data_IF_446268261468
#
_entry.id   IF_446268261468
#
_cell.length_a   1.000
_cell.length_b   1.000
_cell.length_c   1.000
_cell.angle_alpha   90.00
_cell.angle_beta   90.00
_cell.angle_gamma   90.00
#
_symmetry.space_group_name_H-M   'P 1'
#
loop_
_entity.id
_entity.type
_entity.pdbx_description
1 polymer ?
#
# COMPACT_ATOMS: atom_id res chain seq x y z
N UNK A 1 7.37 -20.88 -5.72
CA UNK A 1 7.04 -19.55 -5.41
C UNK A 1 8.34 -18.75 -4.92
N UNK A 2 8.48 -17.66 -4.97
CA UNK A 2 9.80 -17.35 -3.91
C UNK A 2 8.97 -16.11 -3.39
N UNK A 3 9.33 -16.18 -1.76
CA UNK A 3 9.07 -14.76 -1.15
C UNK A 3 10.41 -14.23 -0.83
N UNK A 4 10.57 -13.03 -0.87
CA UNK A 4 11.83 -12.28 -0.64
C UNK A 4 11.56 -11.27 0.67
N UNK A 5 12.58 -11.04 1.63
CA UNK A 5 12.18 -10.25 2.87
C UNK A 5 13.20 -9.49 2.26
N UNK A 6 12.73 -8.04 1.72
CA UNK A 6 13.94 -7.12 1.59
C UNK A 6 14.25 -5.92 2.17
N UNK A 7 15.50 -5.48 1.91
CA UNK A 7 16.60 -4.72 2.59
C UNK A 7 16.14 -3.78 3.06
N UNK A 8 14.09 -3.33 3.68
CA UNK A 8 14.02 -2.15 4.27
C UNK A 8 13.11 -2.09 5.81
N UNK A 9 14.10 -1.34 6.46
CA UNK A 9 13.42 -1.05 7.62
C UNK A 9 12.75 -0.09 7.82
N UNK A 10 11.18 -0.53 7.97
CA UNK A 10 9.96 0.81 7.61
C UNK A 10 9.65 1.35 8.66
N UNK A 11 9.36 2.73 8.92
CA UNK A 11 8.42 3.41 10.11
C UNK A 11 7.02 4.10 9.31
N UNK A 12 6.16 3.60 9.94
CA UNK A 12 4.57 3.99 9.57
C UNK A 12 4.43 5.50 10.22
N UNK A 13 3.96 6.32 9.55
CA UNK A 13 3.27 7.74 10.33
C UNK A 13 2.46 7.96 9.73
N UNK A 14 1.47 8.98 10.39
CA UNK A 14 0.53 10.11 9.78
C UNK A 14 0.90 11.08 10.53
N UNK A 15 0.84 12.61 9.54
CA UNK A 15 0.93 13.56 9.55
C UNK A 15 -0.37 14.34 9.63
N UNK A 16 -0.72 15.33 10.33
CA UNK A 16 -1.56 15.68 10.42
C UNK A 16 -1.72 17.03 9.40
N UNK A 17 -2.57 17.46 8.97
CA UNK A 17 -2.57 18.25 7.55
C UNK A 17 -2.41 19.64 8.38
N UNK A 18 -2.86 19.97 9.51
CA UNK A 18 -2.55 21.24 10.48
C UNK A 18 -0.88 21.39 10.35
N UNK A 19 -0.01 20.64 10.44
CA UNK A 19 1.41 20.19 10.29
C UNK A 19 1.96 20.74 9.17
N UNK A 20 1.50 20.03 7.87
CA UNK A 20 2.36 20.29 6.57
C UNK A 20 3.33 21.18 5.92
N UNK A 21 3.06 22.40 6.71
CA UNK A 21 4.07 23.63 6.30
C UNK A 21 5.48 23.12 7.11
N UNK A 22 5.41 22.65 8.23
CA UNK A 22 6.45 21.98 9.13
C UNK A 22 7.54 20.78 8.62
N UNK A 23 6.49 20.10 7.67
CA UNK A 23 7.30 18.68 7.05
C UNK A 23 7.45 19.54 5.63
N UNK A 24 6.95 20.51 4.82
CA UNK A 24 7.40 20.15 3.54
C UNK A 24 8.45 20.33 3.01
N UNK A 25 9.67 20.84 3.74
CA UNK A 25 10.94 20.81 3.56
C UNK A 25 11.50 19.58 3.32
N UNK A 26 11.73 18.49 4.69
CA UNK A 26 11.64 16.90 4.27
C UNK A 26 11.15 16.32 3.54
N UNK A 27 9.51 16.66 2.92
CA UNK A 27 9.14 15.89 1.77
C UNK A 27 9.19 16.57 0.58
N UNK A 28 9.83 17.27 0.48
CA UNK A 28 10.28 17.60 -1.15
C UNK A 28 11.79 17.64 -1.17
N UNK A 29 12.32 17.09 0.02
CA UNK A 29 13.81 16.53 -0.46
C UNK A 29 13.58 14.85 -0.76
N UNK A 30 12.97 14.37 -0.20
CA UNK A 30 12.52 13.07 -0.10
C UNK A 30 11.39 12.82 -1.56
N UNK A 31 10.93 13.22 -2.05
CA UNK A 31 9.91 13.46 -3.50
C UNK A 31 11.07 14.01 -4.20
N UNK A 32 11.57 15.05 -4.50
CA UNK A 32 12.49 15.42 -5.39
C UNK A 32 14.13 15.61 -5.59
N UNK A 33 14.91 15.27 -4.65
CA UNK A 33 16.28 15.64 -4.70
C UNK A 33 16.61 13.96 -4.03
N UNK A 34 16.64 12.80 -4.86
CA UNK A 34 17.25 11.59 -4.13
C UNK A 34 18.60 11.77 -3.95
N UNK A 35 19.81 12.46 -4.83
CA UNK A 35 20.69 12.67 -4.41
C UNK A 35 21.33 13.19 -2.83
N UNK A 36 19.89 14.10 -2.21
CA UNK A 36 20.28 14.89 -1.08
C UNK A 36 19.89 13.58 0.25
N UNK A 37 19.28 12.81 -0.12
CA UNK A 37 18.62 11.70 1.18
C UNK A 37 19.19 10.34 1.12
N UNK A 38 19.20 9.18 1.73
CA UNK A 38 19.41 7.73 1.32
C UNK A 38 18.45 6.79 1.55
N UNK A 39 17.31 7.56 1.58
CA UNK A 39 15.83 7.08 1.29
C UNK A 39 16.19 6.20 0.07
N UNK A 40 15.57 4.95 -0.18
CA UNK A 40 14.93 3.91 -0.53
C UNK A 40 13.59 3.36 -0.62
N UNK A 41 13.02 3.37 0.69
CA UNK A 41 11.43 3.30 0.17
C UNK A 41 11.05 4.49 1.31
N UNK A 42 10.03 5.70 0.13
CA UNK A 42 9.25 6.50 0.21
C UNK A 42 7.99 6.04 0.11
N UNK A 43 6.99 6.13 0.77
CA UNK A 43 5.42 6.12 0.21
C UNK A 43 4.66 7.59 1.20
N UNK A 44 4.01 8.53 0.50
CA UNK A 44 2.85 9.08 1.21
C UNK A 44 1.71 8.89 0.16
N UNK A 45 0.85 9.21 1.13
CA UNK A 45 -0.83 8.73 0.92
C UNK A 45 -1.44 9.58 1.74
N UNK A 46 -2.07 10.51 1.07
CA UNK A 46 -3.05 11.57 1.54
C UNK A 46 -4.17 10.72 1.59
N UNK A 47 -4.85 11.20 2.74
CA UNK A 47 -6.32 11.17 2.98
C UNK A 47 -6.64 12.66 3.35
N UNK A 48 -8.65 12.65 3.59
CA UNK A 48 -9.13 14.08 4.11
C UNK A 48 -8.40 14.35 5.38
N UNK A 49 -7.63 14.04 6.30
CA UNK A 49 -7.68 14.32 7.84
C UNK A 49 -6.25 14.28 8.04
N UNK A 50 -5.27 13.35 6.99
CA UNK A 50 -4.09 13.48 7.45
C UNK A 50 -3.19 12.94 6.10
N UNK A 51 -2.06 12.51 6.15
CA UNK A 51 -0.78 12.24 5.27
C UNK A 51 -0.44 11.04 6.30
N UNK A 52 -0.37 9.65 5.52
CA UNK A 52 -0.19 8.18 6.34
C UNK A 52 1.66 8.43 5.15
N UNK A 53 2.71 8.31 5.89
CA UNK A 53 3.83 8.39 5.20
C UNK A 53 4.59 6.77 5.59
N UNK A 54 5.02 5.93 4.90
CA UNK A 54 5.60 4.66 5.10
C UNK A 54 7.06 4.75 4.35
N UNK A 55 7.86 4.96 5.09
CA UNK A 55 9.59 5.24 4.78
C UNK A 55 10.65 4.54 5.53
N UNK A 56 11.56 5.04 5.22
CA UNK A 56 12.90 3.64 5.88
C UNK A 56 13.57 4.60 6.79
N UNK A 57 14.52 3.82 7.48
CA UNK A 57 15.06 4.38 8.70
C UNK A 57 15.99 5.89 8.50
N UNK A 58 16.46 6.31 7.15
CA UNK A 58 17.02 7.11 6.46
C UNK A 58 15.89 7.95 5.67
N UNK A 59 14.94 8.21 4.93
CA UNK A 59 13.45 8.91 5.12
C UNK A 59 13.31 9.60 6.44
N UNK A 60 13.29 8.38 7.37
CA UNK A 60 11.81 8.74 8.41
C UNK A 60 13.73 10.40 9.32
N UNK A 61 14.70 10.22 8.90
CA UNK A 61 15.46 10.86 9.20
C UNK A 61 15.19 12.18 9.23
N UNK A 62 14.34 12.79 7.58
CA UNK A 62 14.65 13.80 7.39
C UNK A 62 13.15 14.70 8.11
N UNK A 63 12.28 13.82 8.67
CA UNK A 63 10.97 14.28 9.31
C UNK A 63 11.49 14.43 10.90
N UNK A 64 11.27 16.13 10.91
CA UNK A 64 11.24 16.93 12.62
C UNK A 64 10.35 16.08 13.00
N UNK A 65 10.92 15.97 14.85
CA UNK A 65 9.74 15.46 15.52
C UNK A 65 8.93 16.01 16.13
N UNK A 66 7.58 16.50 15.88
CA UNK A 66 6.35 17.47 16.17
C UNK A 66 5.28 16.67 16.67
N UNK A 67 4.24 17.38 17.15
CA UNK A 67 2.60 16.77 17.70
C UNK A 67 2.36 16.67 16.63
N UNK A 68 2.39 17.32 14.91
CA UNK A 68 1.68 16.91 14.03
C UNK A 68 1.93 15.40 13.72
N UNK A 69 2.64 14.61 14.19
CA UNK A 69 3.18 13.46 13.49
C UNK A 69 3.38 12.10 14.42
N UNK A 70 2.45 11.38 14.42
CA UNK A 70 1.99 10.40 15.24
C UNK A 70 3.04 8.90 14.14
N UNK A 71 3.88 8.36 15.01
CA UNK A 71 4.58 6.94 14.56
C UNK A 71 4.18 5.98 15.20
N UNK A 72 3.95 5.01 14.15
CA UNK A 72 4.07 3.58 14.97
C UNK A 72 5.21 2.89 15.92
N UNK A 73 5.43 2.24 16.83
CA UNK A 73 6.03 2.11 17.63
C UNK A 73 7.05 0.82 16.98
N UNK A 74 6.57 0.21 16.62
CA UNK A 74 7.39 -1.29 15.53
C UNK A 74 7.92 -0.55 14.20
N UNK A 75 9.35 -2.03 14.09
CA UNK A 75 9.78 -1.01 12.79
C UNK A 75 9.13 -2.56 11.71
N UNK A 76 8.47 -2.09 10.84
CA UNK A 76 8.20 -3.05 9.43
C UNK A 76 9.13 -3.59 8.71
N UNK A 77 9.12 -4.77 8.01
CA UNK A 77 9.65 -5.13 7.14
C UNK A 77 9.17 -4.86 5.79
N UNK A 78 9.80 -4.72 4.75
CA UNK A 78 8.49 -5.16 3.13
C UNK A 78 9.43 -6.36 3.08
N UNK A 79 7.79 -7.28 2.49
CA UNK A 79 7.62 -8.80 1.74
C UNK A 79 7.43 -8.41 0.57
N UNK A 80 7.90 -9.57 -0.92
CA UNK A 80 7.42 -9.01 -1.65
C UNK A 80 7.43 -10.63 -2.30
N UNK A 81 6.37 -11.22 -3.21
CA UNK A 81 6.29 -12.42 -3.69
C UNK A 81 6.58 -12.27 -5.37
N UNK A 82 7.75 -13.11 -5.39
CA UNK A 82 8.06 -12.71 -6.83
C UNK A 82 7.83 -14.46 -7.26
N UNK A 83 5.99 -14.71 -8.24
CA UNK A 83 6.40 -15.89 -8.86
C UNK A 83 6.68 -16.26 -10.70
N UNK A 84 7.78 -17.07 -10.39
CA UNK A 84 8.68 -17.62 -11.21
C UNK A 84 7.54 -18.13 -12.42
N UNK A 85 7.06 -17.42 -12.90
CA UNK A 85 6.37 -18.44 -14.62
C UNK A 85 5.78 -19.37 -14.18
N UNK A 86 5.50 -20.28 -13.69
CA UNK A 86 5.14 -21.57 -14.13
C UNK A 86 3.95 -22.24 -13.21
N UNK A 87 2.62 -21.09 -13.13
CA UNK A 87 1.44 -21.46 -12.93
C UNK A 87 0.66 -21.59 -14.52
N UNK A 88 0.90 -22.73 -14.50
CA UNK A 88 -0.55 -23.28 -15.39
C UNK A 88 -2.05 -23.18 -14.85
N UNK A 89 -2.81 -22.34 -15.89
CA UNK A 89 -3.75 -22.59 -15.49
C UNK A 89 -4.83 -21.49 -14.91
N UNK A 90 -5.70 -20.56 -15.20
CA UNK A 90 -6.72 -20.34 -14.53
C UNK A 90 -6.77 -18.65 -14.42
N UNK A 91 -6.11 -17.85 -13.45
CA UNK A 91 -6.46 -16.35 -12.79
C UNK A 91 -5.33 -15.64 -13.54
N UNK A 92 -6.10 -14.79 -14.00
CA UNK A 92 -5.99 -13.25 -14.87
C UNK A 92 -5.90 -11.89 -13.49
N UNK A 93 -5.83 -12.57 -12.62
CA UNK A 93 -6.41 -11.41 -11.32
C UNK A 93 -4.34 -10.64 -11.42
N UNK A 94 -4.46 -9.46 -10.71
CA UNK A 94 -3.93 -8.52 -10.88
C UNK A 94 -3.57 -8.22 -9.07
N UNK A 95 -2.56 -8.01 -8.62
CA UNK A 95 -2.92 -7.04 -7.10
C UNK A 95 -2.56 -8.66 -5.93
N UNK A 96 -3.03 -8.17 -4.62
CA UNK A 96 -3.42 -8.69 -3.62
C UNK A 96 -4.17 -9.97 -4.01
N UNK A 97 -5.17 -9.74 -4.52
CA UNK A 97 -5.64 -11.41 -4.81
C UNK A 97 -4.97 -12.30 -5.16
N UNK A 98 -3.79 -12.01 -5.69
CA UNK A 98 -3.10 -13.21 -6.51
C UNK A 98 -2.67 -14.17 -5.27
N UNK A 99 -1.77 -13.09 -4.44
CA UNK A 99 -1.48 -13.91 -2.93
C UNK A 99 -2.72 -13.85 -1.92
N UNK A 100 -3.55 -13.62 -1.87
CA UNK A 100 -4.66 -13.94 -1.08
C UNK A 100 -4.78 -15.03 0.12
N UNK A 101 -5.11 -16.44 -0.75
CA UNK A 101 -4.75 -17.58 -0.12
C UNK A 101 -3.46 -18.20 -0.16
N UNK A 102 -2.99 -18.12 -0.54
CA UNK A 102 -1.36 -18.35 -0.54
C UNK A 102 -0.09 -18.01 0.86
N UNK A 103 -0.45 -16.36 0.92
CA UNK A 103 0.17 -15.29 1.91
C UNK A 103 -0.81 -14.57 2.76
N UNK A 104 -1.92 -14.28 2.20
CA UNK A 104 -2.70 -13.37 3.34
C UNK A 104 -3.25 -13.79 4.48
N UNK A 105 -3.93 -14.84 3.67
CA UNK A 105 -4.94 -15.70 4.25
C UNK A 105 -4.07 -16.97 6.10
N UNK A 106 -2.83 -17.47 5.58
CA UNK A 106 -2.51 -18.06 6.12
C UNK A 106 -1.17 -16.97 7.25
N UNK A 107 -1.10 -15.89 6.87
CA UNK A 107 -0.56 -14.41 7.69
C UNK A 107 -1.82 -14.54 8.90
N UNK A 108 -2.89 -14.38 8.22
CA UNK A 108 -4.12 -13.85 9.25
C UNK A 108 -4.07 -15.14 10.62
N UNK A 109 -4.42 -16.29 9.96
CA UNK A 109 -4.56 -17.87 10.33
C UNK A 109 -3.62 -17.72 11.92
N UNK A 110 -2.37 -17.45 11.48
CA UNK A 110 -1.79 -17.35 12.60
C UNK A 110 -1.13 -16.37 13.13
N UNK A 111 -2.09 -15.25 13.28
CA UNK A 111 -1.99 -14.10 14.09
C UNK A 111 -1.17 -13.16 13.58
N UNK A 112 -0.47 -13.07 11.99
CA UNK A 112 0.34 -11.77 12.18
C UNK A 112 -0.48 -11.20 11.34
N UNK A 113 -0.20 -9.37 11.84
CA UNK A 113 -0.91 -8.50 11.55
C UNK A 113 -0.24 -8.12 10.47
N UNK A 114 -0.90 -7.43 9.23
CA UNK A 114 0.04 -6.80 8.05
C UNK A 114 -0.25 -5.76 7.63
N UNK A 115 0.45 -4.74 7.06
CA UNK A 115 -0.28 -3.88 6.07
C UNK A 115 -0.11 -3.59 4.61
N UNK A 116 -0.67 -4.02 3.88
CA UNK A 116 -0.48 -3.89 2.32
C UNK A 116 -0.37 -2.16 2.16
N UNK A 117 0.66 -2.14 0.96
CA UNK A 117 0.95 -1.19 0.05
C UNK A 117 1.11 -1.72 -1.63
N UNK A 118 0.12 -1.76 -2.08
CA UNK A 118 -0.26 -1.89 -4.00
C UNK A 118 0.59 -0.92 -4.08
N UNK A 119 1.65 -0.79 -5.32
CA UNK A 119 2.14 -0.10 -6.56
C UNK A 119 1.96 -0.44 -7.40
N UNK A 120 1.62 0.38 -8.57
CA UNK A 120 2.16 -0.07 -9.79
C UNK A 120 2.75 -1.07 -9.64
N UNK A 121 4.06 -1.48 -9.75
CA UNK A 121 4.93 -2.01 -9.80
C UNK A 121 5.02 -3.91 -9.28
N UNK A 122 4.60 -3.46 -8.51
CA UNK A 122 4.21 -5.13 -6.96
C UNK A 122 3.08 -4.82 -5.72
N UNK A 123 2.95 -5.65 -5.55
CA UNK A 123 2.53 -5.68 -3.87
C UNK A 123 3.44 -5.73 -3.20
N UNK A 124 3.56 -4.80 -2.15
CA UNK A 124 4.35 -5.21 -0.54
C UNK A 124 3.52 -5.64 0.84
N UNK A 125 4.37 -6.37 1.30
CA UNK A 125 2.99 -7.17 2.47
C UNK A 125 4.31 -6.67 3.73
N UNK A 126 3.59 -5.43 4.25
CA UNK A 126 4.32 -5.36 5.33
C UNK A 126 4.42 -5.56 6.85
N UNK A 127 5.18 -6.70 7.45
CA UNK A 127 4.94 -7.13 8.37
C UNK A 127 6.05 -6.85 9.58
N UNK A 128 5.35 -6.47 10.91
CA UNK A 128 6.15 -6.28 12.05
C UNK A 128 7.75 -7.05 11.96
N UNK A 129 8.47 -6.40 11.94
CA UNK A 129 10.06 -6.90 12.45
C UNK A 129 9.99 -7.85 13.66
N UNK A 130 9.04 -7.84 14.75
CA UNK A 130 9.09 -8.88 16.00
C UNK A 130 8.38 -10.11 15.04
N UNK A 131 7.53 -9.97 14.18
CA UNK A 131 6.90 -10.73 13.94
C UNK A 131 7.37 -11.95 12.89
N UNK A 132 8.51 -11.76 12.17
CA UNK A 132 9.20 -12.36 11.18
C UNK A 132 9.80 -14.40 10.99
N UNK A 133 9.86 -14.34 12.98
CA UNK A 133 9.99 -15.85 12.70
C UNK A 133 8.63 -16.42 12.80
N UNK A 134 7.59 -15.84 13.01
CA UNK A 134 6.10 -16.53 12.80
C UNK A 134 5.73 -16.37 10.61
N UNK A 135 6.38 -15.46 10.71
CA UNK A 135 5.75 -15.21 9.01
C UNK A 135 6.63 -16.46 8.69
N UNK A 136 8.31 -16.31 8.52
CA UNK A 136 8.89 -17.70 7.88
C UNK A 136 8.32 -18.61 8.16
N UNK A 137 7.82 -19.29 9.68
CA UNK A 137 7.61 -20.79 10.30
C UNK A 137 6.68 -20.88 8.97
N UNK A 138 5.17 -19.92 9.39
CA UNK A 138 4.07 -20.08 8.40
C UNK A 138 4.28 -20.31 6.71
N UNK A 139 5.07 -19.65 6.42
CA UNK A 139 5.72 -19.36 4.32
C UNK A 139 6.19 -20.23 4.16
N UNK A 140 7.02 -21.55 5.06
CA UNK A 140 8.41 -22.01 4.45
C UNK A 140 8.27 -23.26 4.04
N UNK A 141 6.64 -23.79 4.03
CA UNK A 141 6.06 -24.84 3.19
C UNK A 141 5.51 -24.60 2.14
N UNK A 142 5.48 -23.08 1.55
CA UNK A 142 4.72 -23.13 0.25
C UNK A 142 5.92 -22.38 -0.71
N UNK A 143 6.66 -21.65 0.30
CA UNK A 143 8.28 -20.70 -0.38
C UNK A 143 8.77 -20.86 0.19
N UNK A 144 9.89 -20.46 -1.23
CA UNK A 144 11.93 -20.44 -0.98
C UNK A 144 11.73 -19.33 -0.68
N UNK A 145 12.02 -18.76 0.68
CA UNK A 145 12.24 -17.42 1.55
C UNK A 145 13.69 -17.11 0.92
N UNK A 146 13.83 -15.90 0.68
CA UNK A 146 15.23 -15.41 0.37
C UNK A 146 14.96 -14.03 1.14
N UNK A 147 16.24 -13.14 1.63
CA UNK A 147 16.66 -12.16 2.40
C UNK A 147 17.80 -11.37 1.54
N UNK A 148 16.98 -10.03 1.30
CA UNK A 148 18.05 -9.45 0.91
C UNK A 148 18.85 -8.58 1.68
N UNK A 149 20.58 -8.68 1.44
CA UNK A 149 21.26 -8.69 2.13
C UNK A 149 22.44 -7.61 1.28
N UNK A 150 22.63 -6.60 1.52
CA UNK A 150 23.28 -5.26 0.43
C UNK A 150 22.86 -5.74 -0.66
N UNK A 151 21.77 -5.81 -1.22
CA UNK A 151 21.44 -6.23 -2.83
C UNK A 151 21.48 -7.45 -2.91
N UNK A 152 22.04 -8.36 -2.02
CA UNK A 152 21.81 -10.07 -3.18
C UNK A 152 20.71 -11.00 -2.09
N UNK A 153 20.56 -11.51 -2.95
CA UNK A 153 19.36 -12.52 -2.42
C UNK A 153 19.87 -14.09 -1.60
N UNK A 154 19.42 -14.40 -0.35
CA UNK A 154 19.95 -15.32 0.43
C UNK A 154 18.93 -16.26 0.71
N UNK A 155 19.25 -17.22 0.53
CA UNK A 155 18.28 -18.41 1.08
C UNK A 155 18.18 -18.16 2.98
N UNK A 156 17.08 -18.22 3.22
CA UNK A 156 16.89 -18.58 4.65
C UNK A 156 16.18 -19.95 5.04
N UNK A 157 17.10 -20.37 6.31
CA UNK A 157 16.85 -21.53 6.50
C UNK A 157 15.72 -21.96 7.70
N UNK A 158 14.94 -22.98 7.98
CA UNK A 158 14.02 -22.76 9.01
C UNK A 158 14.67 -23.11 9.98
N UNK A 159 16.16 -23.53 9.92
CA UNK A 159 16.61 -23.82 11.76
C UNK A 159 17.18 -22.67 12.24
N UNK A 160 16.69 -21.34 11.68
CA UNK A 160 17.76 -20.45 12.38
C UNK A 160 16.37 -19.77 13.67
N UNK A 161 15.06 -20.42 13.22
CA UNK A 161 14.33 -19.99 13.79
C UNK A 161 13.87 -20.75 15.44
N UNK A 162 14.90 -20.98 16.14
CA UNK A 162 14.59 -21.23 17.41
C UNK A 162 13.93 -20.57 18.78
N UNK A 163 13.28 -20.92 19.17
CA UNK A 163 12.78 -19.94 20.42
C UNK A 163 12.33 -18.77 20.62
N UNK A 164 11.31 -18.16 19.64
CA UNK A 164 10.63 -17.03 19.42
C UNK A 164 8.86 -17.37 19.91
N UNK A 165 8.23 -17.81 20.26
CA UNK A 165 7.04 -18.25 20.59
C UNK A 165 6.73 -17.14 21.58
N UNK A 166 6.64 -15.97 21.50
CA UNK A 166 5.64 -15.34 22.27
C UNK A 166 4.52 -15.44 22.36
N UNK A 167 3.78 -15.52 23.40
CA UNK A 167 2.38 -15.97 23.87
C UNK A 167 1.46 -15.69 23.16
N UNK A 168 0.31 -16.36 22.59
CA UNK A 168 -0.81 -15.94 22.33
C UNK A 168 -1.12 -14.67 22.97
N UNK A 169 -1.48 -13.71 21.72
CA UNK A 169 -1.83 -12.60 21.90
C UNK A 169 -3.17 -12.62 21.87
N UNK A 170 -4.28 -11.55 23.03
CA UNK A 170 -5.28 -12.29 23.60
C UNK A 170 -6.17 -12.00 22.43
N UNK A 171 -7.13 -13.14 21.71
CA UNK A 171 -7.66 -13.67 20.77
C UNK A 171 -8.26 -11.83 20.49
N UNK A 172 -8.56 -10.93 19.69
CA UNK A 172 -9.37 -10.15 18.63
C UNK A 172 -9.92 -11.32 17.85
N UNK A 173 -11.47 -11.22 17.70
CA UNK A 173 -11.91 -11.81 17.53
C UNK A 173 -12.38 -10.90 15.83
N UNK A 174 -12.14 -11.97 14.84
CA UNK A 174 -12.21 -11.14 13.32
C UNK A 174 -13.58 -10.01 13.11
N UNK A 175 -13.37 -8.80 13.12
CA UNK A 175 -14.28 -7.98 13.51
C UNK A 175 -14.66 -7.36 12.07
N UNK A 176 -16.14 -7.84 11.46
CA UNK A 176 -16.40 -7.08 10.19
C UNK A 176 -16.85 -5.64 10.23
N UNK A 177 -15.49 -5.15 9.06
CA UNK A 177 -15.35 -3.26 9.47
C UNK A 177 -16.56 -3.46 7.94
N UNK A 178 -16.99 -2.22 8.04
CA UNK A 178 -17.98 -1.73 7.51
C UNK A 178 -17.03 -1.20 6.32
N UNK A 179 -18.00 -1.17 4.86
CA UNK A 179 -16.91 -0.72 4.03
C UNK A 179 -17.69 0.74 3.36
N UNK A 180 -17.11 1.72 2.73
CA UNK A 180 -17.83 2.85 2.07
C UNK A 180 -17.16 2.60 0.54
N UNK A 181 -17.83 2.38 -0.14
CA UNK A 181 -17.21 2.72 -2.34
C UNK A 181 -17.66 4.11 -2.34
N UNK A 182 -16.94 5.01 -2.45
CA UNK A 182 -17.13 6.56 -3.16
C UNK A 182 -17.02 6.45 -5.37
N UNK A 183 -17.82 7.00 -5.36
CA UNK A 183 -17.88 6.89 -7.08
C UNK A 183 -16.99 7.78 -7.77
N UNK A 184 -15.71 8.15 -7.08
CA UNK A 184 -14.15 8.09 -8.01
C UNK A 184 -13.92 7.18 -8.82
N UNK A 185 -13.41 7.57 -9.86
CA UNK A 185 -12.52 6.45 -10.70
C UNK A 185 -11.35 6.81 -10.40
N UNK A 186 -10.00 5.87 -9.99
CA UNK A 186 -9.02 5.80 -9.85
C UNK A 186 -8.00 5.10 -11.07
N UNK A 187 -7.14 5.81 -11.34
CA UNK A 187 -6.01 5.49 -12.32
C UNK A 187 -4.47 4.93 -11.11
N UNK A 188 -4.17 3.60 -11.42
CA UNK A 188 -2.81 3.20 -10.61
C UNK A 188 -1.79 3.76 -12.07
N UNK A 189 -0.79 4.26 -11.69
CA UNK A 189 0.01 4.73 -12.75
C UNK A 189 1.74 4.72 -12.63
N UNK A 190 2.48 4.76 -13.33
CA UNK A 190 4.54 4.61 -13.37
C UNK A 190 4.35 6.23 -14.09
N UNK A 191 5.70 6.55 -13.56
CA UNK A 191 6.15 7.66 -14.32
C UNK A 191 7.86 7.26 -14.16
N UNK A 192 8.47 7.68 -15.42
CA UNK A 192 10.09 7.80 -15.61
C UNK A 192 10.62 8.68 -14.33
N UNK A 193 11.12 8.15 -13.83
CA UNK A 193 11.72 9.20 -12.75
C UNK A 193 12.55 10.01 -13.25
N UNK A 194 13.54 10.24 -14.46
CA UNK A 194 14.11 11.06 -15.45
C UNK A 194 13.00 11.94 -15.90
N UNK A 195 12.04 12.02 -15.95
CA UNK A 195 10.47 12.90 -16.19
C UNK A 195 10.08 13.25 -15.23
N UNK A 196 10.09 13.09 -13.68
CA UNK A 196 9.92 13.45 -12.61
C UNK A 196 9.91 15.21 -12.52
N UNK A 197 10.96 15.63 -12.45
CA UNK A 197 11.14 17.20 -12.38
C UNK A 197 10.42 18.05 -13.81
N UNK A 198 9.62 17.44 -14.77
CA UNK A 198 8.39 18.12 -15.30
C UNK A 198 7.47 18.07 -15.03
N UNK A 199 7.04 17.43 -13.82
CA UNK A 199 5.56 17.66 -13.32
C UNK A 199 5.59 17.83 -11.73
N UNK A 200 6.89 18.18 -11.45
CA UNK A 200 7.26 18.42 -9.73
C UNK A 200 6.36 19.89 -9.55
N UNK A 201 6.04 21.04 -10.03
CA UNK A 201 4.80 21.70 -10.11
C UNK A 201 3.90 21.68 -9.66
N UNK A 202 3.50 20.22 -10.61
CA UNK A 202 2.03 19.71 -10.66
C UNK A 202 1.72 19.17 -9.27
N UNK A 203 2.93 18.08 -9.08
CA UNK A 203 3.31 17.44 -8.20
C UNK A 203 2.77 18.12 -6.77
N UNK A 204 3.91 18.90 -6.85
CA UNK A 204 3.36 19.44 -5.43
C UNK A 204 2.60 20.34 -5.00
N UNK A 205 1.74 21.09 -5.87
CA UNK A 205 0.18 21.87 -5.91
C UNK A 205 -0.85 20.80 -5.53
N UNK A 206 -0.49 19.60 -6.24
CA UNK A 206 -1.16 18.36 -5.65
C UNK A 206 -1.00 17.64 -4.27
N UNK A 207 -0.14 17.50 -3.91
CA UNK A 207 0.32 17.18 -2.89
C UNK A 207 0.52 18.29 -1.35
N UNK A 208 0.29 19.50 -1.61
CA UNK A 208 0.84 20.25 -0.44
C UNK A 208 -0.32 21.71 -0.69
N UNK A 209 -0.96 21.86 -2.07
CA UNK A 209 -1.64 22.84 -1.83
C UNK A 209 -3.32 22.82 -2.62
N UNK A 210 -3.42 21.41 -2.41
CA UNK A 210 -4.52 21.14 -3.13
C UNK A 210 -5.92 21.34 -1.80
N UNK A 211 -5.96 22.27 -1.17
CA UNK A 211 -7.35 22.26 -0.31
C UNK A 211 -7.73 21.18 -0.30
N UNK A 212 -8.04 20.48 0.60
CA UNK A 212 -9.65 19.56 0.53
C UNK A 212 -10.11 20.47 0.77
N UNK A 213 -11.80 20.41 -0.21
CA UNK A 213 -12.32 21.36 -0.29
C UNK A 213 -12.93 21.08 1.31
N UNK A 214 -13.81 21.99 2.21
CA UNK A 214 -13.67 21.91 2.85
C UNK A 214 -15.18 20.97 3.31
N UNK A 215 -15.48 19.81 3.61
CA UNK A 215 -16.51 19.17 3.62
C UNK A 215 -17.04 19.67 4.97
N UNK A 216 -17.38 20.88 5.19
CA UNK A 216 -18.29 21.16 5.94
C UNK A 216 -19.99 20.22 6.27
N UNK A 217 -19.98 19.91 7.53
CA UNK A 217 -21.27 18.99 7.48
C UNK A 217 -20.97 17.76 7.30
N UNK A 218 -20.71 16.96 8.52
CA UNK A 218 -20.93 15.41 8.70
C UNK A 218 -22.17 14.80 8.12
N UNK A 219 -22.57 15.04 7.09
CA UNK A 219 -23.78 14.09 6.64
C UNK A 219 -24.10 15.01 4.94
N UNK A 220 -23.30 15.13 4.32
CA UNK A 220 -23.18 15.01 2.70
C UNK A 220 -23.01 13.82 1.91
N UNK A 221 -23.68 13.73 1.20
CA UNK A 221 -23.60 12.19 0.87
C UNK A 221 -22.15 11.86 0.08
N UNK A 222 -21.27 11.20 0.63
CA UNK A 222 -20.07 10.28 0.59
C UNK A 222 -19.60 9.77 -1.31
N UNK A 223 -20.08 11.08 -2.32
CA UNK A 223 -19.55 10.71 -3.52
C UNK A 223 -18.59 10.53 -4.20
N UNK A 224 -17.78 11.32 -3.49
CA UNK A 224 -16.45 11.41 -3.72
C UNK A 224 -15.18 11.64 -2.81
N UNK A 225 -14.16 10.99 -2.60
CA UNK A 225 -12.93 10.68 -1.32
C UNK A 225 -12.28 11.69 -2.25
N UNK A 226 -11.59 12.44 -0.89
CA UNK A 226 -9.68 13.16 -1.60
C UNK A 226 -9.26 11.41 -1.32
N UNK A 227 -8.30 11.15 -2.43
CA UNK A 227 -7.23 10.04 -1.67
C UNK A 227 -6.17 10.31 -3.03
N UNK A 228 -5.39 10.52 -2.77
CA UNK A 228 -3.85 9.97 -3.85
C UNK A 228 -2.74 9.57 -2.65
N UNK A 229 -2.16 8.87 -3.59
CA UNK A 229 -0.86 8.17 -3.30
C UNK A 229 -0.05 8.50 -4.29
N UNK A 230 1.31 8.75 -3.70
CA UNK A 230 2.61 8.78 -4.13
C UNK A 230 3.93 7.99 -3.96
N UNK A 231 4.64 6.82 -4.46
CA UNK A 231 5.45 6.01 -3.81
C UNK A 231 6.39 6.16 -4.54
N UNK A 232 7.69 6.12 -4.22
CA UNK A 232 9.49 6.07 -4.70
C UNK A 232 9.91 5.17 -4.05
N UNK A 233 10.17 4.14 -4.84
CA UNK A 233 10.38 3.27 -3.92
C UNK A 233 12.24 2.23 -4.95
N UNK A 234 13.08 2.03 -4.47
CA UNK A 234 13.83 1.60 -4.77
C UNK A 234 14.13 2.05 -6.86
N UNK A 235 13.95 3.23 -6.67
CA UNK A 235 13.70 4.59 -7.81
C UNK A 235 13.02 3.89 -9.18
N UNK A 236 11.51 3.37 -8.39
CA UNK A 236 10.78 3.33 -9.27
C UNK A 236 8.87 4.14 -8.69
N UNK A 237 8.37 4.76 -9.64
CA UNK A 237 7.33 5.62 -9.24
C UNK A 237 5.90 4.95 -9.20
N UNK A 238 5.49 5.33 -8.40
CA UNK A 238 4.04 4.72 -8.62
C UNK A 238 2.84 5.88 -8.04
N UNK A 239 2.55 5.77 -8.51
CA UNK A 239 1.04 7.43 -8.51
C UNK A 239 -0.21 6.37 -8.42
N UNK A 240 -1.18 6.40 -7.38
CA UNK A 240 -2.94 6.41 -7.61
C UNK A 240 -2.85 7.33 -7.40
N UNK A 241 -4.02 8.13 -8.37
CA UNK A 241 -4.82 9.59 -8.02
C UNK A 241 -6.51 9.18 -9.20
N UNK A 242 -7.09 10.27 -8.53
CA UNK A 242 -8.51 9.88 -9.32
C UNK A 242 -8.60 10.72 -10.61
N UNK A 243 -9.48 10.36 -11.84
CA UNK A 243 -9.27 10.93 -13.27
C UNK A 243 -9.44 12.45 -13.19
N UNK A 244 -10.43 12.91 -12.13
CA UNK A 244 -10.44 14.53 -12.26
C UNK A 244 -8.73 15.08 -11.48
N UNK A 245 -8.53 14.97 -10.94
CA UNK A 245 -6.60 15.02 -10.72
C UNK A 245 -5.63 15.17 -11.66
N UNK A 246 -6.25 13.69 -11.88
CA UNK A 246 -4.89 13.14 -13.14
C UNK A 246 -4.82 14.33 -14.76
N UNK A 247 -5.90 14.70 -14.77
CA UNK A 247 -6.14 15.39 -15.98
C UNK A 247 -5.38 17.08 -15.81
N UNK A 248 -4.89 17.58 -14.34
CA UNK A 248 -4.08 18.52 -13.90
C UNK A 248 -2.46 18.32 -14.74
N UNK A 249 -2.33 17.06 -14.66
CA UNK A 249 -0.64 16.36 -15.21
C UNK A 249 -0.61 16.65 -16.74
N UNK A 250 0.70 16.75 -16.85
CA UNK A 250 0.81 17.19 -18.73
C UNK A 250 0.31 15.52 -19.27
N UNK A 251 0.07 16.06 -20.20
CA UNK A 251 -0.47 14.53 -21.18
C UNK A 251 0.79 13.45 -21.19
N UNK A 252 0.37 12.52 -21.25
CA UNK A 252 1.58 11.43 -22.20
C UNK A 252 2.70 11.23 -21.33
N UNK A 253 2.98 11.93 -19.52
CA UNK A 253 3.83 11.35 -19.09
C UNK A 253 3.74 10.10 -18.01
N UNK A 254 2.04 10.50 -17.64
CA UNK A 254 2.05 9.03 -16.93
C UNK A 254 1.52 8.11 -17.52
N UNK A 255 2.39 6.73 -17.06
CA UNK A 255 2.17 5.51 -17.94
C UNK A 255 0.86 4.76 -16.61
N UNK A 256 0.33 3.83 -18.06
CA UNK A 256 -0.62 3.51 -17.17
C UNK A 256 -0.38 2.05 -18.32
N UNK A 257 -0.88 0.42 -17.12
CA UNK A 257 -0.26 -0.76 -18.07
C UNK A 257 -1.60 -1.46 -18.45
N UNK A 258 -3.10 0.08 -19.68
CA UNK A 258 -3.64 -0.64 -20.05
C UNK A 258 -4.35 0.67 -21.07
N UNK A 259 -4.61 1.04 -21.88
CA UNK A 259 -5.61 1.80 -22.40
C UNK A 259 -6.93 2.02 -21.15
N UNK A 260 -6.87 3.18 -20.28
CA UNK A 260 -8.73 3.07 -19.77
C UNK A 260 -8.71 2.15 -18.59
N UNK A 261 -7.46 1.38 -18.37
CA UNK A 261 -8.03 0.63 -16.95
C UNK A 261 -8.55 1.43 -15.50
N UNK A 262 -9.57 2.10 -15.30
CA UNK A 262 -9.95 2.49 -13.92
C UNK A 262 -10.71 1.96 -13.19
N UNK A 263 -10.46 2.38 -11.59
CA UNK A 263 -10.56 1.20 -10.64
C UNK A 263 -11.48 2.17 -9.44
N UNK A 264 -12.50 0.97 -8.70
CA UNK A 264 -13.39 1.75 -7.85
C UNK A 264 -12.65 1.15 -6.49
N UNK A 265 -12.80 2.28 -5.76
CA UNK A 265 -12.51 2.53 -3.90
C UNK A 265 -13.04 1.82 -3.43
N UNK A 266 -12.96 0.55 -2.41
CA UNK A 266 -13.55 -0.03 -1.23
C UNK A 266 -12.95 1.13 0.02
N UNK A 267 -13.48 1.45 0.59
CA UNK A 267 -12.70 1.89 1.91
C UNK A 267 -13.08 0.98 3.02
N UNK A 268 -12.48 0.28 3.80
CA UNK A 268 -12.15 -0.75 4.51
C UNK A 268 -12.19 0.08 6.49
N UNK A 269 -13.09 0.17 7.06
CA UNK A 269 -13.00 0.41 8.46
C UNK A 269 -14.10 1.80 8.76
N UNK A 270 -14.98 1.66 9.56
CA UNK A 270 -16.12 2.58 10.11
C UNK A 270 -15.22 3.68 11.68
N UNK A 271 -14.20 3.22 11.86
CA UNK A 271 -13.36 4.16 13.49
C UNK A 271 -11.74 3.77 12.67
N UNK A 272 -10.44 4.17 13.10
CA UNK A 272 -9.32 3.39 12.77
C UNK A 272 -9.14 2.28 13.13
N UNK A 273 -8.09 1.27 12.37
CA UNK A 273 -8.19 -0.37 12.28
C UNK A 273 -6.87 -0.59 13.49
N UNK A 274 -6.16 0.50 13.64
CA UNK A 274 -5.22 0.80 14.30
C UNK A 274 -4.19 -0.82 13.37
N UNK A 275 -3.21 -1.71 14.89
CA UNK A 275 -2.07 -2.43 13.49
C UNK A 275 -1.93 -3.38 14.50
N UNK A 276 -2.77 -3.95 15.35
CA UNK A 276 -2.42 -5.31 16.07
C UNK A 276 -3.42 -5.99 15.39
N UNK A 277 -4.68 -5.91 14.35
CA UNK A 277 -5.98 -6.69 14.04
C UNK A 277 -5.05 -7.43 13.10
N UNK A 278 -5.80 -8.89 13.32
CA UNK A 278 -5.19 -9.84 12.15
C UNK A 278 -6.23 -9.62 10.82
N UNK A 279 -6.44 -10.45 9.76
CA UNK A 279 -7.14 -10.70 9.07
C UNK A 279 -8.26 -9.79 8.37
N UNK A 280 -7.85 -8.63 8.46
CA UNK A 280 -8.85 -7.40 7.70
C UNK A 280 -8.56 -7.14 6.58
N UNK A 281 -7.14 -7.67 5.66
CA UNK A 281 -7.00 -7.94 4.27
C UNK A 281 -7.58 -8.74 3.83
N UNK A 282 -7.20 -10.20 4.61
CA UNK A 282 -7.91 -11.69 4.19
C UNK A 282 -9.70 -11.81 4.18
N UNK A 283 -10.21 -10.98 4.98
CA UNK A 283 -11.44 -10.49 4.78
C UNK A 283 -12.29 -9.65 3.25
N UNK A 284 -11.38 -9.66 2.88
CA UNK A 284 -11.73 -8.58 1.67
C UNK A 284 -11.08 -9.12 0.58
N UNK A 285 -9.63 -9.65 0.43
CA UNK A 285 -9.18 -10.57 -0.62
C UNK A 285 -8.79 -11.61 -0.83
N UNK A 286 -9.80 -12.51 0.02
CA UNK A 286 -10.31 -13.52 -0.30
C UNK A 286 -11.53 -13.70 -0.89
N UNK A 287 -12.61 -13.56 -0.73
CA UNK A 287 -13.59 -13.20 -1.56
C UNK A 287 -13.61 -12.81 -3.11
N UNK A 288 -12.53 -11.99 -3.18
CA UNK A 288 -12.35 -11.36 -4.49
C UNK A 288 -10.91 -12.21 -5.18
N UNK A 289 -10.69 -13.38 -4.34
CA UNK A 289 -9.93 -14.30 -4.97
C UNK A 289 -10.82 -15.22 -5.33
N UNK A 290 -11.95 -15.58 -4.91
CA UNK A 290 -12.73 -16.50 -5.04
C UNK A 290 -14.04 -16.13 -6.33
N UNK A 291 -13.74 -14.69 -6.79
CA UNK A 291 -14.63 -14.28 -7.55
C UNK A 291 -13.41 -13.87 -8.76
N UNK A 292 -12.38 -14.31 -8.64
CA UNK A 292 -11.62 -13.54 -10.10
C UNK A 292 -11.33 -12.57 -10.06
N UNK A 293 -11.46 -11.36 -8.99
CA UNK A 293 -11.50 -9.73 -9.40
C UNK A 293 -9.89 -9.07 -8.91
N UNK A 294 -9.30 -8.76 -9.72
CA UNK A 294 -8.23 -8.31 -9.38
C UNK A 294 -8.42 -6.42 -8.57
N UNK A 295 -7.30 -6.59 -7.71
CA UNK A 295 -7.24 -5.63 -6.86
C UNK A 295 -6.04 -5.38 -6.26
N UNK A 296 -5.92 -3.85 -6.33
CA UNK A 296 -4.87 -2.93 -5.58
C UNK A 296 -5.28 -3.04 -3.81
N UNK A 297 -4.28 -2.97 -3.25
CA UNK A 297 -4.43 -2.78 -1.69
C UNK A 297 -3.54 -1.97 -0.95
N UNK A 298 -4.08 -0.45 -0.30
CA UNK A 298 -3.24 0.41 0.13
C UNK A 298 -3.79 0.67 2.01
N UNK A 299 -3.09 -0.15 2.84
CA UNK A 299 -3.05 0.85 4.02
C UNK A 299 -3.04 1.57 4.42
N UNK A 300 -3.44 2.29 5.05
CA UNK A 300 -3.14 4.08 5.37
C UNK A 300 -3.19 3.77 7.22
N UNK A 301 -2.68 4.70 7.61
CA UNK A 301 -2.81 5.20 9.31
C UNK A 301 -3.76 4.10 9.68
N UNK A 302 -4.85 4.91 9.33
CA UNK A 302 -6.62 4.85 10.13
C UNK A 302 -7.14 3.83 8.99
N UNK A 303 -6.87 3.74 7.58
CA UNK A 303 -7.66 2.36 7.29
C UNK A 303 -7.46 1.88 6.22
N UNK A 304 -7.96 0.55 5.55
CA UNK A 304 -7.42 0.39 4.69
C UNK A 304 -8.71 0.80 2.97
N UNK A 305 -7.53 0.42 2.12
CA UNK A 305 -8.54 0.92 0.41
C UNK A 305 -8.33 -0.19 -0.38
N UNK A 306 -9.15 -0.61 -0.76
CA UNK A 306 -9.25 -2.06 -2.36
C UNK A 306 -9.49 -1.19 -3.33
N UNK A 307 -8.27 -0.99 -4.69
CA UNK A 307 -9.33 -0.45 -5.13
C UNK A 307 -9.19 -1.88 -6.40
N UNK A 308 -10.92 -2.11 -6.86
CA UNK A 308 -11.07 -3.06 -7.68
C UNK A 308 -11.56 -2.27 -8.60
N UNK A 309 -11.01 -3.38 -10.14
CA UNK A 309 -11.18 -3.46 -11.36
C UNK A 309 -12.85 -3.35 -11.36
N UNK A 310 -13.15 -2.03 -12.51
CA UNK A 310 -14.67 -1.69 -12.77
C UNK A 310 -15.17 -2.42 -13.65
N UNK A 311 -14.43 -4.20 -14.48
CA UNK A 311 -14.73 -4.37 -15.25
C UNK A 311 -16.05 -5.65 -15.55
N UNK A 312 -16.12 -5.48 -14.06
CA UNK A 312 -16.74 -6.88 -13.65
C UNK A 312 -18.47 -6.81 -13.91
N UNK A 313 -18.68 -5.12 -14.57
CA UNK A 313 -19.97 -4.72 -14.73
C UNK A 313 -20.19 -4.62 -16.21
N UNK A 314 -19.16 -4.95 -17.09
CA UNK A 314 -19.29 -4.47 -18.38
C UNK A 314 -19.68 -5.89 -19.38
N UNK A 315 -19.53 -7.17 -18.37
CA UNK A 315 -20.11 -8.34 -19.33
C UNK A 315 -20.96 -8.84 -19.16
N UNK A 316 -22.32 -8.21 -18.06
CA UNK A 316 -23.30 -8.79 -18.20
C UNK A 316 -24.78 -8.17 -18.95
N UNK A 317 -24.27 -6.90 -19.42
CA UNK A 317 -24.92 -6.17 -20.23
C UNK A 317 -25.00 -6.04 -21.98
N UNK A 318 -23.68 -7.23 -22.49
CA UNK A 318 -23.88 -7.19 -23.84
C UNK A 318 -24.22 -8.33 -24.31
N UNK A 319 -25.27 -9.38 -23.21
CA UNK A 319 -26.04 -10.40 -23.65
C UNK A 319 -27.27 -10.39 -23.85
N UNK A 320 -27.56 -9.17 -24.29
CA UNK A 320 -28.92 -8.84 -24.85
C UNK A 320 -29.83 -7.78 -25.48
N UNK A 321 -29.08 -8.20 -26.82
CA UNK A 321 -29.56 -7.69 -28.06
C UNK A 321 -29.71 -8.53 -29.40
#
# INVERSE_FOLDING_TARGET
MDLHILEHRLKVTSLSKAGLERYTHGLIKLVFLRDRTRCKFFCLTEMPNDYTLVLDEEGFKELPRTDFLQVVEATWLALNVVSNGHSSTGSQTVGVTKIAKSVIAPLAQHKVSVLMLSTYQTDFILVRESDLPAVIHTLSEEFSIYREVNGESVAVTSTDVSNGFLKSKNGFSPTLHPVLSPKNLFCVMSLDPDTLPTIATTLMDVMFYSTSVKWESADQDLDHIHFFSFSLIDGYISIVVDTQTQKRFPSNLLLTSASAELWRMVRIGGQPLGFDECGIVAQISEPLADADISAYYISTFNFDHALVNNNGNLRSERKGR
#
